data_IF_372447622813
#
_entry.id   IF_372447622813
#
_cell.length_a   1.000
_cell.length_b   1.000
_cell.length_c   1.000
_cell.angle_alpha   90.00
_cell.angle_beta   90.00
_cell.angle_gamma   90.00
#
_symmetry.space_group_name_H-M   'P 1'
#
loop_
_entity.id
_entity.type
_entity.pdbx_description
1 polymer ?
#
# COMPACT_ATOMS: atom_id res chain seq x y z
N UNK A 1 12.71 12.56 13.33
CA UNK A 1 12.73 10.91 13.40
C UNK A 1 11.90 10.41 12.78
N UNK A 2 11.59 9.95 12.57
CA UNK A 2 10.30 8.86 11.97
C UNK A 2 10.35 7.62 13.03
N UNK A 3 9.39 7.26 13.63
CA UNK A 3 9.51 6.36 14.91
C UNK A 3 9.03 4.81 14.27
N UNK A 4 9.65 3.97 15.23
CA UNK A 4 9.52 2.28 14.54
C UNK A 4 7.99 1.75 14.05
N UNK A 5 7.06 2.23 14.94
CA UNK A 5 5.76 2.23 14.39
C UNK A 5 5.25 2.67 13.23
N UNK A 6 5.77 3.97 12.90
CA UNK A 6 5.52 4.65 11.30
C UNK A 6 5.96 4.04 10.67
N UNK A 7 7.70 3.55 10.92
CA UNK A 7 7.61 3.20 9.40
C UNK A 7 7.61 1.58 9.48
N UNK A 8 6.86 0.31 10.15
CA UNK A 8 6.56 -0.44 10.17
C UNK A 8 5.11 -0.78 9.32
N UNK A 9 4.46 0.46 9.34
CA UNK A 9 2.74 0.53 9.02
C UNK A 9 3.12 1.00 7.19
N UNK A 10 4.06 2.20 7.06
CA UNK A 10 4.72 2.13 5.94
C UNK A 10 5.34 1.54 5.02
N UNK A 11 5.95 0.44 5.04
CA UNK A 11 6.58 -1.10 4.71
C UNK A 11 5.16 -1.94 4.65
N UNK A 12 4.27 -2.06 5.58
CA UNK A 12 2.95 -2.49 5.41
C UNK A 12 2.30 -2.27 4.32
N UNK A 13 2.00 -1.06 4.04
CA UNK A 13 1.04 -0.57 2.94
C UNK A 13 2.31 -0.47 1.62
N UNK A 14 3.61 -0.53 1.68
CA UNK A 14 4.40 -0.31 0.37
C UNK A 14 4.43 -2.34 -0.09
N UNK A 15 4.28 -3.13 0.99
CA UNK A 15 3.84 -4.72 0.85
C UNK A 15 2.88 -4.52 -0.11
N UNK A 16 1.38 -4.42 0.19
CA UNK A 16 0.30 -4.05 -0.03
C UNK A 16 0.64 -4.12 -1.86
N UNK A 17 0.84 -2.75 -1.57
CA UNK A 17 1.05 -2.30 -3.49
C UNK A 17 1.93 -2.82 -3.93
N UNK A 18 2.90 -3.41 -3.68
CA UNK A 18 3.87 -4.26 -4.32
C UNK A 18 3.45 -5.58 -4.57
N UNK A 19 2.64 -5.92 -3.82
CA UNK A 19 1.96 -7.34 -3.70
C UNK A 19 0.76 -7.49 -5.33
N UNK A 20 -0.15 -6.16 -4.84
CA UNK A 20 -0.82 -6.34 -5.93
C UNK A 20 -0.27 -5.90 -7.48
N UNK A 21 0.77 -5.30 -7.85
CA UNK A 21 1.82 -4.91 -9.01
C UNK A 21 2.15 -6.43 -9.41
N UNK A 22 2.62 -7.15 -8.42
CA UNK A 22 3.09 -8.40 -8.60
C UNK A 22 2.00 -9.57 -9.52
N UNK A 23 0.75 -9.56 -8.60
CA UNK A 23 -0.24 -10.43 -9.10
C UNK A 23 -0.65 -9.47 -10.60
N UNK A 24 -1.08 -7.67 -10.91
CA UNK A 24 -1.47 -7.67 -11.30
C UNK A 24 -0.41 -8.31 -12.60
N UNK A 25 0.68 -8.21 -12.51
CA UNK A 25 1.79 -8.31 -14.04
C UNK A 25 2.02 -9.94 -14.08
N UNK A 26 1.69 -10.79 -13.18
CA UNK A 26 1.41 -12.30 -13.40
C UNK A 26 -0.33 -12.73 -14.50
N UNK A 27 -1.29 -11.46 -14.15
CA UNK A 27 -2.08 -11.81 -14.82
C UNK A 27 -2.30 -11.48 -16.01
N UNK A 28 -1.43 -10.05 -16.35
CA UNK A 28 -1.27 -9.63 -17.98
C UNK A 28 0.05 -10.61 -18.50
N UNK A 29 0.78 -11.19 -17.49
CA UNK A 29 2.00 -12.34 -18.47
C UNK A 29 0.65 -13.68 -18.66
N UNK A 30 -0.15 -13.84 -17.83
CA UNK A 30 -0.78 -15.02 -18.31
C UNK A 30 -2.39 -14.65 -19.51
N UNK A 31 -2.63 -13.16 -19.97
CA UNK A 31 -3.36 -12.77 -20.53
C UNK A 31 -3.01 -11.28 -21.01
N UNK A 32 -2.29 -11.21 -21.99
CA UNK A 32 -2.00 -10.05 -22.19
C UNK A 32 -2.91 -8.95 -23.37
N UNK A 33 -3.58 -10.01 -23.99
CA UNK A 33 -4.97 -9.09 -24.28
C UNK A 33 -5.37 -7.89 -23.80
N UNK A 34 -5.75 -8.33 -22.31
CA UNK A 34 -6.53 -8.35 -21.11
C UNK A 34 -5.90 -6.63 -20.29
N UNK A 35 -4.19 -6.64 -20.91
CA UNK A 35 -3.53 -5.68 -20.09
C UNK A 35 -3.88 -5.04 -19.70
N UNK A 36 -4.58 -3.41 -20.33
CA UNK A 36 -5.23 -2.41 -19.85
C UNK A 36 -6.27 -2.22 -19.01
N UNK A 37 -7.27 -3.51 -19.11
CA UNK A 37 -8.11 -3.66 -18.00
C UNK A 37 -7.71 -3.91 -16.47
N UNK A 38 -6.72 -4.73 -17.10
CA UNK A 38 -5.78 -5.40 -15.44
C UNK A 38 -5.48 -4.15 -14.71
N UNK A 39 -4.13 -3.73 -15.33
CA UNK A 39 -3.53 -2.76 -14.67
C UNK A 39 -4.62 -1.31 -14.06
N UNK A 40 -5.52 -0.66 -14.97
CA UNK A 40 -6.83 -0.28 -14.38
C UNK A 40 -7.01 -0.57 -13.01
N UNK A 41 -7.99 -1.77 -13.03
CA UNK A 41 -8.18 -2.20 -11.45
C UNK A 41 -7.07 -2.46 -10.24
N UNK A 42 -6.08 -2.93 -10.99
CA UNK A 42 -4.36 -2.84 -10.25
C UNK A 42 -4.14 -1.77 -9.91
N UNK A 43 -4.45 -0.55 -10.52
CA UNK A 43 -3.81 0.91 -10.15
C UNK A 43 -5.23 1.48 -9.10
N UNK A 44 -6.33 1.25 -9.74
CA UNK A 44 -7.52 1.51 -8.68
C UNK A 44 -7.08 1.10 -7.23
N UNK A 45 -6.68 -0.51 -7.18
CA UNK A 45 -6.86 -1.60 -5.80
C UNK A 45 -5.45 -0.53 -4.82
N UNK A 46 -4.35 -0.30 -5.73
CA UNK A 46 -3.46 0.23 -5.29
C UNK A 46 -3.48 1.44 -4.30
N UNK A 47 -4.43 2.78 -5.10
CA UNK A 47 -4.94 3.77 -4.47
C UNK A 47 -5.94 3.37 -3.32
N UNK A 48 -6.73 2.39 -3.14
CA UNK A 48 -6.95 1.69 -2.22
C UNK A 48 -6.68 1.14 -0.98
N UNK A 49 -5.77 0.60 -1.52
CA UNK A 49 -4.41 0.28 -0.31
C UNK A 49 -3.66 1.09 0.22
N UNK A 50 -3.49 2.05 -0.23
CA UNK A 50 -3.16 3.60 0.36
C UNK A 50 -4.04 3.96 1.23
N UNK A 51 -4.74 5.00 0.55
CA UNK A 51 -6.04 5.15 1.24
C UNK A 51 -6.57 4.70 2.30
N UNK A 52 -6.46 3.11 2.54
CA UNK A 52 -6.38 2.23 3.57
C UNK A 52 -5.67 2.36 4.88
N UNK A 53 -4.26 2.36 4.38
CA UNK A 53 -3.21 2.69 4.91
C UNK A 53 -3.20 4.35 5.78
N UNK A 54 -4.00 5.46 5.54
CA UNK A 54 -4.14 6.70 6.19
C UNK A 54 -4.17 6.63 7.31
N UNK A 55 -5.39 6.18 7.87
CA UNK A 55 -5.84 6.15 9.39
C UNK A 55 -4.85 5.52 10.24
N UNK A 56 -3.82 4.37 9.66
CA UNK A 56 -3.34 3.59 10.68
C UNK A 56 -2.45 4.51 10.89
N UNK A 57 -1.31 5.40 9.88
CA UNK A 57 -0.68 5.73 10.17
C UNK A 57 -0.42 7.18 10.69
N UNK A 58 -1.66 7.78 10.78
CA UNK A 58 -2.06 8.91 11.65
C UNK A 58 -2.44 8.24 12.98
N UNK A 59 -2.41 7.33 13.44
CA UNK A 59 -2.83 6.72 14.49
C UNK A 59 -1.09 6.45 15.18
N UNK A 60 -0.43 5.59 14.41
CA UNK A 60 0.65 5.57 14.86
C UNK A 60 1.61 6.78 15.03
N UNK A 61 1.42 8.03 14.16
CA UNK A 61 2.04 9.17 14.44
C UNK A 61 1.73 9.94 15.79
N UNK A 62 0.41 9.74 16.21
CA UNK A 62 -0.60 9.99 17.13
C UNK A 62 0.42 9.67 18.58
N UNK A 63 0.51 7.87 18.75
CA UNK A 63 1.08 7.40 19.68
C UNK A 63 2.38 7.74 19.72
N UNK A 64 3.38 7.83 18.24
CA UNK A 64 4.80 8.49 18.56
C UNK A 64 5.01 9.63 19.38
N UNK A 65 3.78 10.49 19.01
CA UNK A 65 3.45 12.24 19.72
C UNK A 65 3.70 12.28 21.27
N UNK A 66 2.67 11.11 21.54
CA UNK A 66 2.31 11.22 22.88
C UNK A 66 3.17 10.05 23.89
N UNK A 67 4.20 9.80 23.39
CA UNK A 67 5.32 8.68 23.68
C UNK A 67 6.71 9.73 24.28
N UNK A 68 6.35 10.67 23.54
CA UNK A 68 7.41 12.09 23.58
C UNK A 68 7.13 13.08 24.51
N UNK A 69 6.22 12.77 24.85
CA UNK A 69 5.33 14.15 26.15
C UNK A 69 5.65 13.71 27.58
#
# INVERSE_FOLDING_TARGET
MIGRATLIELLHIAAGVIGAAVIAYGAVWSLPHAASPIWEVAFGMMAVIVLLGLPSLRLAWRADRARRG
#
